data_IF_011183325052
#
_entry.id   IF_011183325052
#
_cell.length_a   1.000
_cell.length_b   1.000
_cell.length_c   1.000
_cell.angle_alpha   90.00
_cell.angle_beta   90.00
_cell.angle_gamma   90.00
#
_symmetry.space_group_name_H-M   'P 1'
#
loop_
_entity.id
_entity.type
_entity.pdbx_description
1 polymer ?
#
# COMPACT_ATOMS: atom_id res chain seq x y z
N UNK A 1 19.74 -14.94 26.85
CA UNK A 1 20.87 -14.34 27.02
C UNK A 1 21.27 -13.83 25.39
N UNK A 2 22.14 -12.36 26.14
CA UNK A 2 22.95 -11.66 25.53
C UNK A 2 22.43 -10.76 24.17
N UNK A 3 22.19 -9.68 24.19
CA UNK A 3 22.41 -8.83 23.16
C UNK A 3 22.31 -7.52 24.24
N UNK A 4 22.41 -6.97 25.13
CA UNK A 4 22.90 -5.95 25.98
C UNK A 4 23.70 -6.24 27.62
N UNK A 5 24.42 -5.23 27.80
CA UNK A 5 25.17 -5.51 29.17
C UNK A 5 24.02 -4.86 30.62
N UNK A 6 23.57 -3.95 29.86
CA UNK A 6 22.92 -2.54 30.51
C UNK A 6 21.24 -2.50 29.55
N UNK A 7 20.52 -2.81 30.58
CA UNK A 7 18.92 -2.00 30.17
C UNK A 7 18.80 -0.37 30.44
N UNK A 8 18.15 0.05 29.62
CA UNK A 8 17.77 1.59 30.05
C UNK A 8 16.81 1.48 31.20
N UNK A 9 16.97 3.16 31.61
CA UNK A 9 16.24 2.95 32.89
C UNK A 9 14.64 2.69 32.85
N UNK A 10 14.24 1.74 33.79
CA UNK A 10 12.80 1.60 33.42
C UNK A 10 11.43 2.95 33.87
N UNK A 11 10.83 3.24 33.37
CA UNK A 11 9.41 3.95 33.06
C UNK A 11 8.87 3.36 34.42
N UNK A 12 8.63 4.55 35.42
CA UNK A 12 8.16 4.31 36.60
C UNK A 12 6.54 4.58 36.45
N UNK A 13 5.67 3.82 36.44
CA UNK A 13 4.13 4.28 36.49
C UNK A 13 3.72 3.69 37.62
N UNK A 14 2.40 4.53 38.53
CA UNK A 14 1.95 3.80 39.56
C UNK A 14 2.86 2.80 40.80
N UNK A 15 4.26 2.94 40.62
CA UNK A 15 5.14 2.69 41.54
C UNK A 15 5.51 1.17 41.13
N UNK A 16 5.00 0.99 40.11
CA UNK A 16 5.46 -0.16 39.35
C UNK A 16 6.64 0.20 37.82
N UNK A 17 7.76 -0.62 38.08
CA UNK A 17 8.52 -0.35 36.81
C UNK A 17 8.22 -0.91 35.80
N UNK A 18 8.41 -0.19 34.39
CA UNK A 18 7.96 -1.27 33.25
C UNK A 18 9.19 -0.28 31.96
N UNK A 19 9.48 -1.33 31.03
CA UNK A 19 10.04 -1.10 30.01
C UNK A 19 9.27 -0.40 28.51
N UNK A 20 9.48 0.53 28.26
CA UNK A 20 8.67 0.78 26.74
C UNK A 20 9.23 0.10 25.47
N UNK A 21 7.95 -0.42 24.93
CA UNK A 21 8.61 -0.70 23.69
C UNK A 21 9.51 -0.44 22.75
N UNK A 22 9.54 0.78 22.91
CA UNK A 22 10.07 2.10 22.25
C UNK A 22 11.52 2.18 22.91
N UNK A 23 11.75 1.88 24.11
CA UNK A 23 13.51 1.76 24.69
C UNK A 23 13.80 1.04 24.43
N UNK A 24 12.81 -0.55 24.40
CA UNK A 24 13.23 -1.89 23.69
C UNK A 24 14.41 -1.98 22.58
N UNK A 25 13.54 -0.73 21.66
CA UNK A 25 13.74 -0.93 20.59
C UNK A 25 14.77 -0.11 19.91
N UNK A 26 14.74 1.43 20.61
CA UNK A 26 16.30 1.89 20.89
C UNK A 26 17.75 1.01 21.22
N UNK A 27 17.57 0.12 21.76
CA UNK A 27 18.49 -0.32 22.01
C UNK A 27 19.39 -1.37 20.56
N UNK A 28 18.40 -1.45 19.64
CA UNK A 28 18.98 -1.97 18.64
C UNK A 28 19.29 -1.00 17.56
N UNK A 29 18.99 0.20 17.55
CA UNK A 29 19.94 1.35 16.94
C UNK A 29 21.20 1.45 17.00
N UNK A 30 22.06 2.15 16.09
CA UNK A 30 23.02 3.18 16.49
C UNK A 30 23.15 4.38 17.05
N UNK A 31 23.78 4.69 17.73
CA UNK A 31 23.78 5.89 18.89
C UNK A 31 23.76 7.03 18.56
N UNK A 32 24.41 7.04 17.27
CA UNK A 32 24.57 8.57 16.71
C UNK A 32 23.11 8.36 15.59
N UNK A 33 22.52 7.65 15.30
CA UNK A 33 21.53 8.05 14.22
C UNK A 33 20.40 8.34 14.59
N UNK A 34 20.25 9.52 13.47
CA UNK A 34 19.29 10.70 13.24
C UNK A 34 18.24 10.42 12.28
N UNK A 35 17.12 10.40 12.35
CA UNK A 35 16.25 9.90 10.92
C UNK A 35 14.73 9.98 11.64
N UNK A 36 13.92 11.13 10.31
CA UNK A 36 12.53 11.38 10.90
C UNK A 36 12.14 11.31 9.53
N UNK A 37 10.79 10.20 9.61
CA UNK A 37 10.05 10.43 8.50
C UNK A 37 8.63 9.81 9.47
N UNK A 38 7.46 9.53 8.46
CA UNK A 38 5.99 8.89 8.35
C UNK A 38 5.95 7.75 8.21
N UNK A 39 5.87 7.35 9.22
CA UNK A 39 4.87 5.73 9.02
C UNK A 39 3.93 5.75 7.94
N UNK A 40 3.60 4.63 7.49
CA UNK A 40 3.10 3.68 6.89
C UNK A 40 1.51 4.37 7.29
N UNK A 41 1.14 4.02 8.85
CA UNK A 41 0.12 4.53 9.23
C UNK A 41 -0.56 5.83 9.73
N UNK A 42 0.07 6.84 8.84
CA UNK A 42 0.09 8.36 9.08
C UNK A 42 -0.90 8.37 8.01
N UNK A 43 -2.44 8.84 9.01
CA UNK A 43 -3.55 9.36 8.12
C UNK A 43 -3.62 10.79 7.17
N UNK A 44 -2.21 11.31 7.35
CA UNK A 44 -2.07 12.68 6.75
C UNK A 44 -3.21 13.85 6.60
N UNK A 45 -2.99 14.23 7.92
CA UNK A 45 -4.59 14.80 8.88
C UNK A 45 -3.60 16.04 8.29
N UNK A 46 -4.76 17.00 8.01
CA UNK A 46 -4.35 18.24 7.37
C UNK A 46 -3.64 19.06 7.63
N UNK A 47 -3.44 19.33 8.85
CA UNK A 47 -2.66 19.70 9.79
C UNK A 47 -1.43 18.49 10.73
N UNK A 48 -0.12 18.67 10.55
CA UNK A 48 1.03 17.52 11.27
C UNK A 48 1.13 18.24 12.50
N UNK A 49 0.80 17.67 13.36
CA UNK A 49 1.00 17.33 14.75
C UNK A 49 2.66 17.29 14.95
N UNK A 50 3.45 16.71 13.87
CA UNK A 50 4.56 16.12 14.31
C UNK A 50 4.96 14.74 15.46
N UNK A 51 5.62 14.99 16.22
CA UNK A 51 6.08 13.95 17.54
C UNK A 51 4.62 14.35 18.65
N UNK A 52 3.70 15.40 18.47
CA UNK A 52 2.17 15.22 19.40
C UNK A 52 1.21 14.73 18.14
N UNK A 53 1.22 13.97 17.30
CA UNK A 53 0.41 12.72 16.06
C UNK A 53 -0.40 11.80 17.10
N UNK A 54 -1.68 12.06 17.22
CA UNK A 54 -2.48 11.09 18.43
C UNK A 54 -2.04 9.59 17.62
N UNK A 55 -1.67 9.50 16.20
CA UNK A 55 -1.52 8.52 15.98
C UNK A 55 -0.50 7.60 15.97
N UNK A 56 0.46 8.28 16.30
CA UNK A 56 1.66 8.32 16.63
C UNK A 56 2.47 7.59 16.04
N UNK A 57 2.46 8.45 14.10
CA UNK A 57 2.81 8.33 13.12
C UNK A 57 4.11 8.90 12.98
N UNK A 58 4.33 9.70 13.47
CA UNK A 58 5.73 10.11 13.03
C UNK A 58 6.34 9.86 13.72
N UNK A 59 7.80 9.23 13.16
CA UNK A 59 8.78 8.52 13.43
C UNK A 59 9.94 9.67 13.78
N UNK A 60 10.32 9.62 14.71
CA UNK A 60 12.04 10.54 14.97
C UNK A 60 12.80 9.55 15.80
N UNK A 61 13.51 9.85 15.40
CA UNK A 61 14.75 8.76 16.02
C UNK A 61 16.10 10.29 15.95
N UNK A 62 16.54 9.50 17.42
CA UNK A 62 17.54 11.24 17.93
C UNK A 62 18.54 10.35 18.66
N UNK A 63 19.84 9.99 18.25
CA UNK A 63 21.22 9.85 19.01
C UNK A 63 20.67 8.36 19.45
N UNK A 64 20.04 7.31 18.13
CA UNK A 64 20.13 5.91 18.45
C UNK A 64 18.71 5.73 19.48
N UNK A 65 17.88 6.93 19.97
CA UNK A 65 16.20 6.52 20.61
C UNK A 65 15.59 7.10 19.56
N UNK A 66 14.22 6.16 19.90
CA UNK A 66 13.01 6.23 19.14
C UNK A 66 12.25 6.90 20.33
N UNK A 67 12.04 8.25 19.74
CA UNK A 67 11.46 9.28 20.83
C UNK A 67 10.26 9.01 20.03
N UNK A 68 9.80 8.91 19.30
CA UNK A 68 8.29 9.12 18.70
C UNK A 68 7.89 8.57 17.57
N UNK A 69 6.75 7.83 17.07
CA UNK A 69 6.44 6.87 16.35
C UNK A 69 6.09 5.60 16.14
N UNK A 70 5.96 4.60 15.53
CA UNK A 70 5.68 3.13 15.02
C UNK A 70 6.75 2.69 14.47
N UNK A 71 7.28 1.51 14.29
CA UNK A 71 8.18 1.27 13.51
C UNK A 71 6.63 -0.24 12.18
N UNK A 72 6.29 0.10 11.18
CA UNK A 72 5.90 -0.14 9.78
C UNK A 72 6.48 -0.17 8.68
N UNK A 73 5.88 -1.17 7.28
CA UNK A 73 6.77 -1.27 6.24
C UNK A 73 7.41 -0.03 5.93
N UNK A 74 7.31 0.86 6.45
CA UNK A 74 7.96 2.25 6.12
C UNK A 74 9.35 2.51 6.59
N UNK A 75 9.42 1.81 7.80
CA UNK A 75 10.99 1.44 8.54
C UNK A 75 11.61 0.73 8.20
N UNK A 76 11.23 -0.68 7.85
CA UNK A 76 12.21 -1.54 7.24
C UNK A 76 11.63 -2.91 6.11
N UNK A 77 10.30 -1.95 5.69
CA UNK A 77 9.99 -3.08 4.14
C UNK A 77 10.98 -2.99 2.89
N UNK A 78 10.76 -3.56 2.41
CA UNK A 78 11.68 -4.01 1.07
C UNK A 78 12.22 -2.70 0.20
N UNK A 79 11.39 -2.11 -0.55
CA UNK A 79 10.87 -1.26 -0.75
C UNK A 79 10.53 0.21 -0.51
N UNK A 80 10.74 0.18 1.15
CA UNK A 80 9.87 1.86 1.73
C UNK A 80 10.48 1.97 2.58
N UNK A 81 11.22 0.88 3.53
CA UNK A 81 12.11 0.95 4.53
C UNK A 81 12.90 2.31 4.60
N UNK A 82 12.64 3.84 5.14
CA UNK A 82 13.38 4.50 5.28
C UNK A 82 14.40 4.41 6.50
N UNK A 83 14.33 3.54 7.40
CA UNK A 83 15.28 3.27 9.04
C UNK A 83 16.24 2.62 8.28
N UNK A 84 15.48 1.20 7.69
CA UNK A 84 16.83 0.05 6.78
C UNK A 84 18.03 1.00 6.00
N UNK A 85 17.02 1.42 4.95
CA UNK A 85 17.82 2.05 3.99
C UNK A 85 19.38 2.94 4.83
N UNK A 86 18.73 3.83 5.88
CA UNK A 86 19.49 4.84 6.16
C UNK A 86 20.21 3.80 7.09
N UNK A 87 20.31 2.99 7.39
CA UNK A 87 20.97 2.03 8.36
C UNK A 87 22.39 1.60 7.16
N UNK A 88 21.63 0.89 6.12
CA UNK A 88 22.45 0.20 5.29
C UNK A 88 23.60 1.52 4.45
N UNK A 89 23.03 3.16 4.17
CA UNK A 89 24.07 3.71 3.62
C UNK A 89 24.74 4.72 4.40
N UNK A 90 25.19 4.83 6.21
CA UNK A 90 25.78 5.62 7.22
C UNK A 90 26.10 4.67 7.36
N UNK A 91 25.91 3.69 7.58
CA UNK A 91 26.68 2.07 9.13
C UNK A 91 27.42 1.19 8.07
N UNK A 92 26.84 0.81 6.72
CA UNK A 92 27.26 -0.17 5.75
C UNK A 92 26.40 -1.47 5.95
N UNK A 93 26.35 -2.08 5.53
CA UNK A 93 26.10 -4.12 5.36
C UNK A 93 25.87 -4.81 6.45
N UNK A 94 26.95 -4.78 7.07
CA UNK A 94 26.82 -5.40 8.26
C UNK A 94 26.41 -4.78 9.48
N UNK A 95 26.43 -3.98 9.40
CA UNK A 95 25.45 -3.25 10.77
C UNK A 95 23.83 -3.57 10.45
N UNK A 96 23.85 -2.92 9.30
CA UNK A 96 22.25 -3.55 8.94
C UNK A 96 21.61 -5.36 8.80
N UNK A 97 22.31 -6.07 8.58
CA UNK A 97 22.41 -7.50 9.01
C UNK A 97 22.34 -7.64 10.33
N UNK A 98 23.44 -7.15 11.25
CA UNK A 98 23.05 -7.11 13.06
C UNK A 98 21.72 -6.63 13.31
N UNK A 99 21.48 -5.10 12.61
CA UNK A 99 19.94 -4.82 13.52
C UNK A 99 19.17 -5.39 12.13
N UNK A 100 18.80 -6.35 11.05
CA UNK A 100 17.94 -7.48 10.78
C UNK A 100 17.75 -8.41 11.76
N UNK A 101 18.97 -9.02 12.01
CA UNK A 101 18.93 -10.13 13.12
C UNK A 101 18.50 -9.99 14.43
N UNK A 102 18.62 -9.36 15.11
CA UNK A 102 18.30 -8.83 16.17
C UNK A 102 16.91 -8.28 16.30
N UNK A 103 16.38 -7.22 15.16
CA UNK A 103 15.47 -6.64 15.44
C UNK A 103 13.61 -8.31 15.13
N UNK A 104 14.41 -8.91 14.51
CA UNK A 104 13.58 -9.72 13.62
C UNK A 104 13.63 -10.98 14.94
N UNK A 105 14.85 -11.43 15.87
CA UNK A 105 14.38 -11.96 17.11
C UNK A 105 13.59 -11.29 18.36
N UNK A 106 13.67 -9.74 18.45
CA UNK A 106 12.96 -9.21 18.95
C UNK A 106 11.73 -9.50 18.86
N UNK A 107 10.96 -9.09 17.68
CA UNK A 107 9.76 -9.23 17.34
C UNK A 107 9.15 -10.41 17.35
N UNK A 108 9.96 -11.83 17.04
CA UNK A 108 9.49 -12.73 16.92
C UNK A 108 9.12 -13.09 18.86
N UNK A 109 9.84 -12.67 19.30
CA UNK A 109 9.81 -12.99 20.81
C UNK A 109 8.51 -12.14 21.91
N UNK A 110 7.94 -11.02 20.91
CA UNK A 110 7.43 -9.94 21.44
C UNK A 110 5.86 -10.55 21.08
N UNK A 111 6.17 -11.08 19.56
CA UNK A 111 4.87 -11.46 18.89
C UNK A 111 3.92 -12.70 19.38
N UNK A 112 4.89 -13.61 19.89
CA UNK A 112 4.84 -15.01 20.48
C UNK A 112 4.18 -14.69 22.06
N UNK A 113 4.82 -13.67 22.76
CA UNK A 113 4.32 -13.45 23.81
C UNK A 113 3.07 -12.42 24.18
N UNK A 114 2.16 -11.55 23.21
CA UNK A 114 1.30 -10.87 23.04
C UNK A 114 0.37 -11.46 22.44
N UNK A 115 0.64 -12.70 21.36
CA UNK A 115 -0.46 -13.45 20.83
C UNK A 115 -0.69 -12.51 19.68
N UNK A 116 -0.97 -12.95 18.55
CA UNK A 116 -1.63 -12.30 16.63
C UNK A 116 -2.35 -13.17 16.50
N UNK A 117 -3.17 -13.25 16.02
CA UNK A 117 -4.00 -13.85 15.48
C UNK A 117 -5.44 -13.35 14.63
N UNK A 118 -6.01 -13.46 13.39
CA UNK A 118 -6.92 -13.24 12.82
C UNK A 118 -8.13 -14.46 12.89
N UNK A 119 -9.71 -13.64 13.52
CA UNK A 119 -10.82 -14.37 12.99
C UNK A 119 -11.59 -13.44 11.92
N UNK A 120 -12.60 -14.87 11.65
CA UNK A 120 -14.21 -13.96 10.57
C UNK A 120 -14.64 -13.03 11.31
N UNK A 121 -14.63 -12.63 12.54
CA UNK A 121 -15.29 -11.40 13.17
C UNK A 121 -14.33 -10.18 13.18
N UNK A 122 -13.02 -10.25 12.80
CA UNK A 122 -12.27 -9.03 12.43
C UNK A 122 -13.03 -8.46 11.19
N UNK A 123 -14.25 -8.70 10.16
CA UNK A 123 -14.46 -8.72 9.46
C UNK A 123 -16.35 -8.38 9.43
N UNK A 124 -16.28 -7.72 10.90
CA UNK A 124 -17.98 -8.31 11.28
C UNK A 124 -17.95 -6.50 11.69
N UNK A 125 -18.97 -6.15 10.58
CA UNK A 125 -19.80 -4.25 10.34
C UNK A 125 -21.09 -4.79 11.26
N UNK A 126 -21.16 -3.29 12.13
CA UNK A 126 -22.69 -3.19 12.71
C UNK A 126 -23.45 -3.05 11.46
N UNK A 127 -24.83 -3.30 11.76
CA UNK A 127 -25.80 -3.24 11.31
C UNK A 127 -26.23 -1.61 10.53
N UNK A 128 -25.44 -0.79 11.40
CA UNK A 128 -25.91 0.55 10.81
C UNK A 128 -24.25 1.20 9.46
N UNK A 129 -23.29 0.36 9.65
CA UNK A 129 -22.53 0.54 8.77
C UNK A 129 -22.76 -0.35 7.71
N UNK A 130 -23.26 -1.41 7.76
CA UNK A 130 -24.43 -2.31 6.37
C UNK A 130 -25.11 -1.61 6.20
N UNK A 131 -26.36 -0.68 6.60
CA UNK A 131 -27.13 -0.15 6.04
C UNK A 131 -26.86 1.35 4.92
N UNK A 132 -25.75 2.22 5.58
CA UNK A 132 -25.20 3.31 5.35
C UNK A 132 -24.00 2.95 3.62
N UNK A 133 -23.25 1.74 4.29
CA UNK A 133 -22.78 1.20 3.09
C UNK A 133 -23.93 1.02 1.58
N UNK A 134 -24.88 -0.18 2.16
CA UNK A 134 -26.03 -0.30 1.14
C UNK A 134 -26.90 1.12 0.12
N UNK A 135 -26.44 1.82 1.26
CA UNK A 135 -27.39 3.14 0.75
C UNK A 135 -25.93 3.70 -0.64
N UNK A 136 -25.04 3.77 -0.36
CA UNK A 136 -24.47 4.23 -0.63
C UNK A 136 -23.97 3.86 -2.14
N UNK A 137 -23.98 2.42 -2.24
CA UNK A 137 -23.90 1.24 -3.27
C UNK A 137 -25.11 1.70 -4.21
N UNK A 138 -26.43 2.02 -3.29
CA UNK A 138 -28.19 1.81 -4.36
C UNK A 138 -27.73 3.12 -4.75
N UNK A 139 -27.16 4.21 -3.98
CA UNK A 139 -27.41 5.71 -4.84
C UNK A 139 -26.60 5.58 -5.95
N UNK A 140 -25.24 5.06 -6.11
CA UNK A 140 -24.40 4.42 -7.18
C UNK A 140 -25.07 3.75 -8.22
N UNK A 141 -25.96 2.80 -7.84
CA UNK A 141 -26.74 1.92 -9.06
C UNK A 141 -28.01 3.22 -9.70
N UNK A 142 -28.19 4.07 -8.89
CA UNK A 142 -28.98 5.14 -9.39
C UNK A 142 -28.53 6.19 -10.36
N UNK A 143 -27.58 6.43 -10.16
CA UNK A 143 -26.46 7.29 -10.69
C UNK A 143 -25.74 6.76 -12.07
N UNK A 144 -25.73 5.73 -11.74
CA UNK A 144 -25.25 4.32 -13.29
C UNK A 144 -26.70 4.80 -14.50
N UNK A 145 -28.03 4.69 -13.63
CA UNK A 145 -29.38 4.38 -14.21
C UNK A 145 -29.53 5.34 -15.08
N UNK A 146 -29.01 6.89 -14.37
CA UNK A 146 -29.34 8.31 -15.00
C UNK A 146 -28.28 8.46 -15.87
N UNK A 147 -27.10 8.13 -16.02
CA UNK A 147 -26.02 8.52 -16.93
C UNK A 147 -26.58 7.25 -17.90
N UNK A 148 -27.13 6.20 -17.92
CA UNK A 148 -27.37 5.66 -19.30
C UNK A 148 -29.18 6.08 -20.04
N UNK A 149 -29.68 6.92 -18.89
CA UNK A 149 -30.83 7.72 -19.28
C UNK A 149 -30.36 8.89 -19.99
N UNK A 150 -29.50 9.45 -19.70
CA UNK A 150 -28.69 10.80 -20.67
C UNK A 150 -28.23 10.13 -21.48
N UNK A 151 -27.58 8.99 -21.47
CA UNK A 151 -27.16 8.16 -23.03
C UNK A 151 -27.83 8.09 -23.98
N UNK A 152 -29.18 7.45 -23.73
CA UNK A 152 -30.74 7.33 -24.30
C UNK A 152 -30.96 8.42 -24.95
N UNK A 153 -31.22 9.42 -24.02
CA UNK A 153 -31.77 10.61 -24.21
C UNK A 153 -30.88 11.73 -25.06
N UNK A 154 -29.69 11.11 -25.31
CA UNK A 154 -28.45 11.79 -26.38
C UNK A 154 -28.27 13.03 -25.46
N UNK A 155 -28.27 13.41 -24.79
CA UNK A 155 -28.11 14.83 -23.37
C UNK A 155 -26.50 14.08 -23.03
N UNK A 156 -25.92 12.89 -22.95
CA UNK A 156 -24.67 12.92 -22.29
C UNK A 156 -23.40 13.51 -22.83
N UNK A 157 -22.56 14.68 -22.42
CA UNK A 157 -21.41 15.32 -23.19
C UNK A 157 -20.57 13.90 -23.26
N UNK A 158 -19.92 13.85 -24.31
CA UNK A 158 -18.62 13.12 -25.01
C UNK A 158 -17.72 13.75 -24.41
N UNK A 159 -16.71 13.01 -23.73
CA UNK A 159 -15.27 13.24 -23.48
C UNK A 159 -14.51 13.12 -24.58
N UNK A 160 -13.49 14.67 -24.88
CA UNK A 160 -12.42 14.47 -25.67
C UNK A 160 -11.90 13.55 -26.12
N UNK A 161 -11.82 12.55 -27.30
CA UNK A 161 -11.43 11.75 -28.23
C UNK A 161 -11.53 10.62 -27.74
N UNK A 162 -13.19 10.34 -27.84
CA UNK A 162 -13.67 8.88 -27.04
C UNK A 162 -15.25 8.90 -27.55
N UNK A 163 -15.89 8.05 -28.27
CA UNK A 163 -16.83 7.68 -28.64
C UNK A 163 -17.96 8.03 -27.39
N UNK A 164 -19.33 8.36 -27.79
CA UNK A 164 -20.28 8.71 -26.54
C UNK A 164 -20.37 7.15 -25.58
N UNK A 165 -20.11 6.15 -26.51
CA UNK A 165 -20.09 4.89 -25.51
C UNK A 165 -19.04 4.44 -24.43
N UNK A 166 -17.97 4.68 -25.29
CA UNK A 166 -16.84 4.87 -24.23
C UNK A 166 -16.76 5.67 -22.93
N UNK A 167 -17.95 7.03 -23.42
CA UNK A 167 -17.65 8.06 -22.65
C UNK A 167 -18.98 7.51 -21.26
N UNK A 168 -19.76 6.83 -21.58
CA UNK A 168 -20.65 6.10 -20.55
C UNK A 168 -20.18 5.34 -19.93
N UNK A 169 -19.72 4.50 -20.68
CA UNK A 169 -18.78 3.17 -19.51
C UNK A 169 -17.76 3.84 -18.81
N UNK A 170 -16.70 5.02 -19.65
CA UNK A 170 -16.03 5.10 -18.43
C UNK A 170 -16.62 6.10 -17.35
N UNK A 171 -17.60 6.99 -17.32
CA UNK A 171 -18.30 7.34 -16.33
C UNK A 171 -19.23 6.81 -15.18
N UNK A 172 -19.51 5.58 -15.79
CA UNK A 172 -19.81 4.63 -14.66
C UNK A 172 -19.42 3.90 -13.94
N UNK A 173 -18.04 3.45 -14.54
CA UNK A 173 -16.65 2.66 -14.25
C UNK A 173 -16.11 3.48 -13.02
N UNK A 174 -16.05 5.12 -13.38
CA UNK A 174 -15.84 6.18 -11.77
C UNK A 174 -16.75 6.11 -11.09
N UNK A 175 -18.13 6.42 -11.22
CA UNK A 175 -19.11 6.37 -10.53
C UNK A 175 -18.98 5.10 -9.39
N UNK A 176 -18.92 3.31 -10.00
CA UNK A 176 -18.72 2.61 -9.54
C UNK A 176 -17.50 2.34 -8.60
N UNK A 177 -16.53 2.73 -8.91
CA UNK A 177 -14.85 3.19 -8.48
C UNK A 177 -15.58 3.61 -6.86
N UNK A 178 -15.77 5.31 -7.11
CA UNK A 178 -15.56 5.94 -6.30
C UNK A 178 -16.90 5.67 -4.43
N UNK A 179 -18.19 4.78 -5.74
CA UNK A 179 -18.68 4.53 -4.18
C UNK A 179 -18.18 3.09 -3.62
N UNK A 180 -17.83 2.13 -4.42
CA UNK A 180 -16.57 1.13 -3.12
C UNK A 180 -15.73 1.93 -2.70
N UNK A 181 -15.05 2.95 -2.96
CA UNK A 181 -14.00 3.54 -2.21
C UNK A 181 -14.26 4.46 -0.93
N UNK A 182 -15.63 4.99 -1.39
CA UNK A 182 -16.46 5.38 -0.11
C UNK A 182 -16.99 4.35 1.07
N UNK A 183 -17.40 3.26 0.80
CA UNK A 183 -18.18 1.91 1.22
C UNK A 183 -16.82 1.51 1.64
N UNK A 184 -15.63 1.38 1.19
CA UNK A 184 -14.44 0.63 1.90
C UNK A 184 -14.24 1.95 2.69
N UNK A 185 -13.98 3.02 3.10
CA UNK A 185 -13.43 4.24 3.80
C UNK A 185 -14.54 4.34 5.34
N UNK A 186 -15.87 4.14 5.00
CA UNK A 186 -17.25 3.77 5.91
C UNK A 186 -16.65 2.13 7.29
N UNK A 187 -16.42 1.49 5.95
CA UNK A 187 -15.85 -0.04 6.70
C UNK A 187 -14.82 0.14 7.27
N UNK A 188 -13.77 1.13 7.29
CA UNK A 188 -12.78 1.19 7.78
C UNK A 188 -12.67 1.84 9.40
N UNK A 189 -13.61 2.96 8.73
CA UNK A 189 -13.97 3.75 10.48
C UNK A 189 -14.62 2.64 11.50
N UNK A 190 -15.64 2.07 10.72
CA UNK A 190 -16.41 1.10 12.21
C UNK A 190 -15.95 0.03 12.35
N UNK A 191 -15.01 -0.48 11.23
CA UNK A 191 -14.14 -1.68 12.35
C UNK A 191 -12.80 -1.12 13.10
N UNK A 192 -12.27 0.42 12.61
CA UNK A 192 -11.65 1.28 14.02
C UNK A 192 -12.28 1.38 15.50
N UNK A 193 -13.61 1.67 15.14
CA UNK A 193 -14.98 2.20 16.08
C UNK A 193 -14.82 0.59 17.14
N UNK A 194 -15.38 -0.46 16.37
CA UNK A 194 -15.13 -1.45 16.69
C UNK A 194 -14.07 -1.84 17.76
N UNK A 195 -13.06 -1.73 17.61
CA UNK A 195 -11.76 -2.35 17.93
C UNK A 195 -11.75 -1.72 19.76
N UNK A 196 -12.11 -0.29 19.67
CA UNK A 196 -12.02 0.50 21.08
C UNK A 196 -13.38 -0.06 21.82
N UNK A 197 -14.67 -0.38 21.17
CA UNK A 197 -16.03 -1.02 22.04
C UNK A 197 -15.35 -2.74 22.18
N UNK A 198 -14.90 -3.17 21.43
CA UNK A 198 -14.28 -4.55 22.34
C UNK A 198 -13.33 -5.06 22.76
N UNK A 199 -12.65 -3.89 22.85
CA UNK A 199 -11.61 -3.41 23.42
C UNK A 199 -10.21 -4.82 23.58
N UNK A 200 -10.51 -5.04 21.91
CA UNK A 200 -9.28 -5.38 21.24
C UNK A 200 -8.95 -5.32 20.65
N UNK A 201 -7.42 -4.46 19.86
CA UNK A 201 -7.29 -4.32 18.09
C UNK A 201 -7.62 -5.73 16.93
N UNK A 202 -8.29 -4.97 15.88
CA UNK A 202 -8.70 -6.04 14.90
C UNK A 202 -7.27 -5.87 14.13
N UNK A 203 -6.79 -7.42 14.68
CA UNK A 203 -5.98 -7.70 13.48
C UNK A 203 -5.85 -7.58 12.08
N UNK A 204 -6.67 -8.20 11.49
CA UNK A 204 -6.52 -8.07 9.88
C UNK A 204 -6.65 -6.69 9.83
N UNK A 205 -7.28 -5.50 10.45
CA UNK A 205 -7.21 -4.09 10.12
C UNK A 205 -5.40 -3.86 10.23
N UNK A 206 -4.84 -3.98 11.36
CA UNK A 206 -3.69 -3.65 12.00
C UNK A 206 -2.79 -4.37 10.49
N UNK A 207 -2.85 -5.41 9.83
CA UNK A 207 -2.29 -6.20 8.88
C UNK A 207 -2.72 -5.74 7.99
N UNK A 208 -3.43 -4.90 7.37
CA UNK A 208 -3.26 -3.81 6.49
C UNK A 208 -3.01 -2.44 6.29
N UNK A 209 -3.21 -1.64 7.53
CA UNK A 209 -2.49 -0.43 8.10
C UNK A 209 -1.43 -0.04 8.10
N UNK A 210 -0.83 -1.60 8.69
CA UNK A 210 0.53 -1.39 8.66
C UNK A 210 1.44 -1.86 7.24
N UNK A 211 1.20 -2.30 6.97
CA UNK A 211 1.83 -3.36 5.15
C UNK A 211 2.18 -4.61 5.59
N UNK A 212 1.98 -5.21 6.84
CA UNK A 212 2.38 -6.63 7.13
C UNK A 212 1.81 -7.56 6.29
N UNK A 213 0.72 -7.68 5.60
CA UNK A 213 0.30 -8.66 4.66
C UNK A 213 -1.48 -7.83 4.74
N UNK A 214 -2.32 -7.56 3.11
CA UNK A 214 -3.14 -7.47 2.73
C UNK A 214 -3.39 -6.16 2.70
N UNK A 215 -4.55 -5.60 1.90
CA UNK A 215 -4.10 -3.76 1.94
C UNK A 215 -5.46 -3.88 2.37
N UNK A 216 -6.04 -2.44 2.91
CA UNK A 216 -7.38 -1.69 3.08
C UNK A 216 -8.65 -1.85 1.68
N UNK A 217 -7.97 -2.36 0.37
CA UNK A 217 -9.22 -2.64 -0.60
C UNK A 217 -9.41 -4.06 -0.12
N UNK A 218 -8.28 -4.94 -0.02
CA UNK A 218 -8.99 -6.02 0.81
C UNK A 218 -9.68 -6.81 1.46
N UNK A 219 -9.75 -5.92 2.57
CA UNK A 219 -10.80 -5.73 3.84
C UNK A 219 -11.98 -5.17 3.63
N UNK A 220 -11.79 -3.66 2.91
CA UNK A 220 -13.29 -3.71 1.98
C UNK A 220 -13.85 -4.39 1.15
N UNK A 221 -13.37 -5.48 0.56
CA UNK A 221 -13.41 -6.64 -0.50
C UNK A 221 -14.38 -7.45 0.80
N UNK A 222 -13.85 -7.49 1.78
CA UNK A 222 -13.94 -8.71 2.97
C UNK A 222 -15.24 -8.38 3.86
N UNK A 223 -15.46 -6.94 3.66
CA UNK A 223 -16.36 -6.52 5.00
C UNK A 223 -17.17 -5.75 4.25
N UNK A 224 -17.25 -4.96 3.25
CA UNK A 224 -17.96 -3.91 2.58
C UNK A 224 -18.72 -4.19 1.19
N UNK A 225 -17.68 -4.34 0.17
CA UNK A 225 -18.27 -4.83 -1.38
C UNK A 225 -17.03 -5.22 -2.23
N UNK A 226 -17.19 -5.93 -2.77
CA UNK A 226 -16.27 -6.50 -3.62
C UNK A 226 -16.19 -5.19 -4.81
N UNK A 227 -16.76 -4.41 -5.09
CA UNK A 227 -17.16 -3.74 -6.56
C UNK A 227 -17.08 -4.25 -8.07
N UNK A 228 -16.82 -3.44 -9.08
CA UNK A 228 -16.88 -3.28 -10.34
C UNK A 228 -15.77 -4.60 -10.73
N UNK A 229 -16.52 -5.62 -11.55
CA UNK A 229 -15.14 -6.00 -12.41
C UNK A 229 -15.03 -6.15 -13.86
N UNK A 230 -14.22 -6.15 -13.79
CA UNK A 230 -13.45 -5.73 -15.22
C UNK A 230 -12.83 -7.04 -16.27
N UNK A 231 -12.97 -6.80 -17.61
CA UNK A 231 -12.32 -7.81 -18.36
C UNK A 231 -11.67 -7.36 -19.60
N UNK A 232 -10.31 -7.02 -19.57
CA UNK A 232 -9.30 -5.79 -20.23
C UNK A 232 -9.93 -4.96 -20.36
N UNK A 233 -9.82 -3.93 -19.16
CA UNK A 233 -10.14 -2.98 -18.65
C UNK A 233 -11.68 -2.22 -18.97
N UNK A 234 -12.46 -3.22 -19.57
CA UNK A 234 -14.03 -2.72 -19.75
C UNK A 234 -14.70 -3.65 -18.86
N UNK A 235 -15.93 -2.89 -18.92
CA UNK A 235 -17.19 -3.93 -18.11
C UNK A 235 -17.47 -5.22 -18.85
N UNK A 236 -18.05 -6.04 -17.62
CA UNK A 236 -17.91 -6.99 -18.25
C UNK A 236 -19.47 -7.42 -19.68
N UNK A 237 -18.38 -7.17 -20.77
CA UNK A 237 -19.88 -7.22 -22.04
C UNK A 237 -20.17 -8.56 -22.88
N UNK A 238 -18.85 -9.64 -22.51
CA UNK A 238 -19.11 -11.01 -23.47
C UNK A 238 -20.01 -11.76 -22.92
N UNK A 239 -20.90 -12.07 -23.27
CA UNK A 239 -22.23 -13.04 -23.05
C UNK A 239 -23.06 -13.54 -24.38
N UNK A 240 -24.29 -13.94 -23.70
CA UNK A 240 -25.30 -13.67 -25.14
C UNK A 240 -25.37 -13.02 -25.73
N UNK A 241 -26.33 -12.97 -27.05
CA UNK A 241 -26.93 -11.47 -28.37
C UNK A 241 -27.54 -10.52 -26.83
N UNK A 242 -27.24 -9.20 -27.01
CA UNK A 242 -27.84 -8.70 -26.13
C UNK A 242 -27.57 -7.99 -25.23
N UNK A 243 -26.99 -9.31 -24.03
CA UNK A 243 -26.76 -9.46 -22.67
C UNK A 243 -25.56 -10.45 -22.46
N UNK A 244 -25.25 -9.93 -20.64
CA UNK A 244 -23.90 -10.86 -20.58
C UNK A 244 -24.39 -12.38 -19.71
N UNK A 245 -25.53 -12.30 -19.03
CA UNK A 245 -26.37 -13.34 -18.69
C UNK A 245 -27.86 -13.86 -19.13
N UNK A 246 -28.30 -14.96 -19.22
CA UNK A 246 -29.91 -15.61 -19.42
C UNK A 246 -30.68 -14.59 -18.38
N UNK A 247 -30.42 -14.21 -17.18
CA UNK A 247 -31.06 -13.50 -16.68
C UNK A 247 -31.38 -12.19 -16.75
N UNK A 248 -30.86 -11.02 -17.73
CA UNK A 248 -30.84 -10.31 -17.82
C UNK A 248 -31.80 -9.78 -19.12
N UNK A 249 -31.93 -8.72 -19.38
CA UNK A 249 -33.21 -8.52 -20.05
C UNK A 249 -31.91 -7.82 -21.26
N UNK A 250 -32.30 -8.23 -22.90
CA UNK A 250 -31.66 -7.40 -24.00
C UNK A 250 -31.80 -5.97 -23.72
N UNK A 251 -30.22 -5.54 -23.76
CA UNK A 251 -29.99 -4.03 -24.21
C UNK A 251 -29.36 -3.41 -22.70
N UNK A 252 -30.24 -4.59 -21.54
CA UNK A 252 -29.44 -4.18 -20.20
C UNK A 252 -27.91 -3.58 -19.42
N UNK A 253 -28.26 -2.32 -19.85
CA UNK A 253 -26.52 -1.47 -19.38
C UNK A 253 -26.69 -1.57 -18.13
N UNK A 254 -27.26 -1.17 -17.06
CA UNK A 254 -26.71 -1.64 -15.30
C UNK A 254 -26.01 -2.20 -14.76
N UNK A 255 -25.66 -1.42 -13.68
CA UNK A 255 -24.28 -2.10 -12.86
C UNK A 255 -24.03 -3.81 -12.65
N UNK A 256 -25.09 -4.03 -12.08
CA UNK A 256 -25.78 -5.61 -11.79
C UNK A 256 -25.42 -6.27 -13.62
N UNK A 257 -26.14 -5.72 -14.33
CA UNK A 257 -25.82 -6.52 -15.76
C UNK A 257 -24.11 -6.59 -16.38
N UNK A 258 -23.22 -5.84 -15.97
CA UNK A 258 -22.42 -5.37 -16.10
C UNK A 258 -21.29 -5.51 -15.71
N UNK A 259 -21.90 -6.52 -14.22
CA UNK A 259 -20.42 -7.03 -13.06
C UNK A 259 -20.26 -6.65 -12.01
N UNK A 260 -21.03 -5.45 -12.18
CA UNK A 260 -20.66 -4.99 -10.53
C UNK A 260 -21.43 -5.99 -9.42
N UNK A 261 -20.51 -6.33 -8.14
CA UNK A 261 -20.60 -7.10 -7.40
C UNK A 261 -21.22 -6.06 -5.94
N UNK A 262 -22.25 -5.82 -5.15
CA UNK A 262 -22.53 -5.28 -4.48
C UNK A 262 -22.25 -6.36 -2.91
N UNK A 263 -22.39 -7.42 -3.28
CA UNK A 263 -22.03 -8.51 -1.92
C UNK A 263 -20.17 -8.25 -1.55
N UNK A 264 -19.91 -8.73 -0.40
CA UNK A 264 -18.76 -8.33 0.55
C UNK A 264 -18.58 -10.13 0.37
N UNK A 265 -17.14 -10.30 0.47
CA UNK A 265 -17.17 -11.89 0.99
C UNK A 265 -17.41 -12.40 1.99
N UNK A 266 -18.04 -11.42 3.04
CA UNK A 266 -18.14 -12.33 4.56
C UNK A 266 -19.98 -12.08 4.39
N UNK A 267 -20.29 -11.16 3.23
CA UNK A 267 -21.96 -11.35 3.30
C UNK A 267 -22.53 -13.07 2.53
N UNK A 268 -21.25 -13.26 1.33
CA UNK A 268 -21.21 -14.39 0.33
C UNK A 268 -21.95 -13.69 -1.02
N UNK A 269 -21.31 -14.18 -2.00
CA UNK A 269 -21.81 -13.90 -3.26
C UNK A 269 -23.22 -14.64 -3.67
N UNK A 270 -23.88 -13.79 -4.65
CA UNK A 270 -25.20 -14.52 -5.22
C UNK A 270 -24.45 -14.96 -6.59
N UNK A 271 -24.90 -16.12 -7.14
CA UNK A 271 -24.89 -16.76 -8.36
C UNK A 271 -24.13 -16.18 -9.57
N UNK A 272 -24.66 -15.28 -10.04
CA UNK A 272 -24.52 -14.15 -10.49
C UNK A 272 -22.86 -13.21 -10.45
N UNK A 273 -23.21 -12.81 -9.36
CA UNK A 273 -21.83 -11.82 -8.45
C UNK A 273 -20.74 -12.87 -9.24
N UNK A 274 -21.61 -13.92 -8.04
CA UNK A 274 -19.72 -15.32 -8.40
C UNK A 274 -19.38 -15.67 -9.38
N UNK A 275 -20.07 -15.53 -10.59
CA UNK A 275 -19.88 -15.92 -11.96
C UNK A 275 -18.90 -14.51 -12.58
N UNK A 276 -19.81 -13.79 -12.28
CA UNK A 276 -18.50 -12.09 -13.11
C UNK A 276 -17.40 -12.18 -12.06
N UNK A 277 -17.36 -12.60 -10.93
CA UNK A 277 -16.11 -12.87 -9.89
C UNK A 277 -15.12 -13.22 -10.30
N UNK A 278 -15.56 -14.42 -10.94
CA UNK A 278 -14.60 -15.88 -11.42
C UNK A 278 -14.19 -15.34 -12.56
N UNK A 279 -15.34 -14.36 -14.00
CA UNK A 279 -14.55 -13.95 -14.75
C UNK A 279 -13.05 -12.88 -14.62
N UNK A 280 -13.11 -12.12 -13.69
CA UNK A 280 -12.19 -10.93 -13.33
C UNK A 280 -11.00 -12.01 -12.78
N UNK A 281 -11.30 -13.19 -11.98
CA UNK A 281 -10.03 -13.75 -11.42
C UNK A 281 -9.63 -14.33 -12.84
N UNK A 282 -10.34 -15.20 -13.76
CA UNK A 282 -9.43 -15.87 -14.62
C UNK A 282 -8.79 -14.77 -15.72
N UNK A 283 -9.16 -13.47 -15.38
CA UNK A 283 -8.38 -12.39 -16.43
C UNK A 283 -6.79 -12.43 -15.63
N UNK A 284 -6.70 -12.00 -14.62
CA UNK A 284 -5.62 -12.24 -13.56
C UNK A 284 -4.51 -13.16 -14.21
N UNK A 285 -5.25 -14.27 -14.02
CA UNK A 285 -4.31 -15.93 -14.28
C UNK A 285 -3.85 -15.93 -15.82
N UNK A 286 -4.55 -15.33 -17.11
CA UNK A 286 -4.41 -15.72 -18.20
C UNK A 286 -3.06 -14.35 -18.41
N UNK A 287 -3.03 -13.14 -17.52
CA UNK A 287 -2.21 -11.90 -18.06
C UNK A 287 -0.79 -12.51 -17.29
N UNK A 288 -1.26 -13.12 -15.97
CA UNK A 288 0.44 -13.43 -15.49
C UNK A 288 1.13 -14.73 -16.26
N UNK A 289 0.24 -15.26 -17.08
CA UNK A 289 1.13 -16.71 -17.74
C UNK A 289 1.60 -15.82 -19.21
N UNK A 290 0.99 -14.99 -19.87
CA UNK A 290 1.06 -14.34 -20.71
C UNK A 290 2.17 -13.01 -20.79
N UNK A 291 2.45 -12.53 -20.11
CA UNK A 291 3.00 -11.27 -19.78
C UNK A 291 4.23 -11.86 -19.27
N UNK A 292 4.63 -13.24 -18.69
CA UNK A 292 6.02 -13.69 -18.26
C UNK A 292 6.75 -14.02 -19.43
N UNK A 293 6.05 -14.59 -20.82
CA UNK A 293 7.20 -14.81 -21.44
C UNK A 293 7.63 -13.76 -22.68
N UNK A 294 6.83 -12.15 -22.60
CA UNK A 294 7.22 -10.98 -23.28
C UNK A 294 8.15 -10.26 -22.59
N UNK A 295 7.66 -10.10 -21.05
CA UNK A 295 9.06 -9.50 -20.20
C UNK A 295 10.42 -10.38 -20.12
N UNK A 296 10.15 -11.81 -19.94
CA UNK A 296 11.49 -12.43 -19.97
C UNK A 296 12.09 -11.97 -21.60
N UNK A 297 11.57 -12.46 -22.76
CA UNK A 297 12.15 -12.14 -23.69
C UNK A 297 12.60 -10.71 -24.34
N UNK A 298 11.77 -9.91 -23.94
CA UNK A 298 12.33 -8.06 -23.74
C UNK A 298 13.77 -7.99 -22.81
N UNK A 299 13.54 -8.59 -21.60
CA UNK A 299 14.89 -8.79 -20.95
C UNK A 299 16.37 -9.13 -21.21
N UNK A 300 16.11 -10.53 -21.45
CA UNK A 300 17.06 -11.30 -23.00
C UNK A 300 17.61 -10.30 -23.84
N UNK A 301 16.84 -9.85 -24.59
CA UNK A 301 17.14 -8.40 -25.15
C UNK A 301 17.78 -7.87 -25.34
N UNK A 302 17.29 -6.75 -23.89
CA UNK A 302 18.42 -5.66 -23.26
C UNK A 302 19.97 -6.16 -23.04
N UNK A 303 19.28 -6.99 -22.47
CA UNK A 303 20.65 -8.20 -21.44
C UNK A 303 22.06 -7.73 -22.76
N UNK A 304 21.33 -8.93 -23.62
CA UNK A 304 22.47 -9.34 -24.89
C UNK A 304 22.68 -8.07 -25.68
N UNK A 305 22.09 -6.74 -25.95
CA UNK A 305 22.19 -5.76 -26.04
C UNK A 305 23.34 -4.97 -25.41
N UNK A 306 23.00 -4.78 -24.26
CA UNK A 306 23.83 -3.73 -23.29
C UNK A 306 25.15 -4.66 -22.32
N UNK A 307 25.23 -5.94 -22.49
CA UNK A 307 26.32 -6.79 -21.66
C UNK A 307 27.73 -6.22 -21.84
N UNK A 308 28.02 -5.64 -23.12
CA UNK A 308 29.41 -5.50 -23.08
C UNK A 308 29.82 -3.99 -22.67
N UNK A 309 28.90 -2.81 -22.09
CA UNK A 309 29.31 -2.02 -21.73
C UNK A 309 29.60 -1.54 -20.37
N UNK A 310 30.87 -0.93 -20.11
CA UNK A 310 31.78 -0.94 -18.83
C UNK A 310 31.75 0.58 -18.59
N UNK A 311 31.97 1.34 -17.26
CA UNK A 311 32.24 2.31 -16.52
C UNK A 311 33.96 1.99 -16.92
N UNK A 312 34.42 3.31 -17.05
CA UNK A 312 36.24 3.46 -17.62
C UNK A 312 36.37 4.27 -16.36
N UNK A 313 37.61 4.56 -15.94
CA UNK A 313 38.05 5.02 -15.10
C UNK A 313 38.15 6.36 -14.90
N UNK A 314 37.87 7.03 -16.50
CA UNK A 314 37.68 8.36 -16.69
C UNK A 314 36.13 8.91 -16.60
N UNK A 315 35.67 7.57 -16.20
CA UNK A 315 34.00 7.82 -16.08
C UNK A 315 32.80 8.16 -17.14
N UNK A 316 33.37 7.73 -18.54
CA UNK A 316 33.37 7.54 -19.81
C UNK A 316 32.19 6.10 -19.39
N UNK A 317 31.07 5.72 -20.24
CA UNK A 317 30.68 4.74 -20.70
C UNK A 317 31.17 4.46 -21.94
N UNK A 318 31.82 2.86 -22.08
CA UNK A 318 32.63 2.39 -23.44
C UNK A 318 31.66 0.85 -23.71
N UNK A 319 31.90 0.73 -24.66
CA UNK A 319 31.80 -0.55 -25.33
C UNK A 319 32.64 -1.52 -25.42
N UNK A 320 33.28 -3.14 -25.65
CA UNK A 320 34.56 -4.05 -25.73
C UNK A 320 34.96 -2.99 -26.77
N UNK A 321 34.96 -1.93 -28.02
CA UNK A 321 36.01 -1.45 -28.76
C UNK A 321 36.65 -0.57 -28.94
N UNK A 322 36.27 -0.24 -27.66
CA UNK A 322 36.29 1.48 -26.84
C UNK A 322 35.87 2.40 -27.24
N UNK A 323 34.51 2.41 -27.68
CA UNK A 323 33.73 3.50 -28.52
C UNK A 323 32.82 3.92 -27.17
N UNK A 324 32.88 5.28 -26.73
CA UNK A 324 32.23 6.48 -25.85
C UNK A 324 30.84 6.25 -26.26
N UNK A 325 29.94 5.56 -25.30
CA UNK A 325 28.28 5.24 -25.56
C UNK A 325 28.20 6.83 -24.94
N UNK A 326 28.28 7.01 -23.30
CA UNK A 326 28.13 8.56 -22.69
C UNK A 326 29.39 8.82 -22.18
N UNK A 327 29.79 10.15 -22.53
CA UNK A 327 30.89 10.90 -21.75
C UNK A 327 30.78 11.26 -20.35
N UNK A 328 30.02 10.49 -19.54
CA UNK A 328 30.01 10.60 -18.05
C UNK A 328 28.61 9.51 -17.70
N UNK A 329 28.48 8.49 -17.27
CA UNK A 329 27.50 7.31 -16.69
C UNK A 329 26.30 8.54 -16.47
N UNK A 330 25.55 8.10 -16.83
CA UNK A 330 23.64 8.31 -16.00
C UNK A 330 23.75 10.69 -16.30
N UNK A 331 25.11 10.69 -17.06
CA UNK A 331 25.21 11.86 -17.13
C UNK A 331 25.66 12.77 -15.78
N UNK A 332 25.19 12.29 -14.83
CA UNK A 332 25.91 12.20 -13.21
C UNK A 332 26.81 11.86 -12.53
N UNK A 333 27.30 10.54 -13.03
CA UNK A 333 28.46 9.49 -12.49
C UNK A 333 27.64 9.18 -11.16
N UNK A 334 26.27 9.27 -10.86
CA UNK A 334 25.90 8.51 -9.51
C UNK A 334 25.84 7.12 -9.67
N UNK A 335 25.91 5.81 -8.83
CA UNK A 335 25.26 4.63 -9.23
C UNK A 335 23.85 4.98 -8.48
N UNK A 336 23.22 4.69 -8.96
CA UNK A 336 21.38 4.60 -8.56
C UNK A 336 21.53 3.95 -6.87
N UNK A 337 22.28 2.52 -6.67
CA UNK A 337 22.01 2.39 -5.25
C UNK A 337 22.84 2.62 -4.49
N UNK A 338 23.54 3.76 -4.84
CA UNK A 338 24.38 4.23 -3.54
C UNK A 338 23.44 6.07 -3.19
N UNK A 339 22.24 6.47 -4.22
CA UNK A 339 21.72 7.96 -4.07
C UNK A 339 20.76 7.71 -3.28
N UNK A 340 20.24 8.90 -2.89
CA UNK A 340 18.93 8.85 -1.79
C UNK A 340 17.93 9.08 -2.76
N UNK A 341 17.21 7.84 -3.24
CA UNK A 341 16.01 7.56 -3.79
C UNK A 341 16.56 8.10 -4.99
N UNK A 342 17.16 8.37 -6.08
CA UNK A 342 17.58 8.52 -6.96
C UNK A 342 18.24 10.17 -7.05
N UNK A 343 18.37 11.05 -5.88
CA UNK A 343 19.15 12.38 -5.50
C UNK A 343 20.58 11.74 -5.43
N UNK A 344 21.10 12.84 -6.03
CA UNK A 344 22.85 12.67 -5.95
C UNK A 344 22.98 13.29 -4.12
N UNK A 345 22.65 13.78 -3.62
CA UNK A 345 22.78 15.45 -2.60
C UNK A 345 21.15 15.49 -2.12
N UNK A 346 20.66 14.95 -1.13
CA UNK A 346 19.63 15.27 -0.55
C UNK A 346 20.08 16.03 0.46
N UNK A 347 19.80 17.40 0.22
CA UNK A 347 20.42 18.70 0.89
C UNK A 347 19.49 18.59 2.16
N UNK A 348 18.10 18.07 2.18
CA UNK A 348 16.96 18.24 3.11
C UNK A 348 17.31 17.62 3.75
N UNK A 349 17.60 16.40 4.00
CA UNK A 349 18.18 14.90 4.98
C UNK A 349 19.39 15.21 5.46
N UNK A 350 20.06 16.33 4.60
CA UNK A 350 21.31 16.51 4.99
C UNK A 350 21.05 17.58 6.13
N UNK A 351 20.99 18.70 5.66
CA UNK A 351 20.26 19.93 6.50
C UNK A 351 19.26 19.80 8.12
N UNK A 352 18.27 18.48 7.94
CA UNK A 352 17.96 18.07 8.75
C UNK A 352 19.30 17.03 9.80
N UNK A 353 19.58 15.80 9.29
CA UNK A 353 21.02 15.48 10.49
C UNK A 353 21.47 16.74 10.89
N UNK A 354 22.05 17.69 10.09
CA UNK A 354 22.76 18.26 10.78
C UNK A 354 22.19 19.35 11.69
N UNK A 355 21.12 19.94 11.70
CA UNK A 355 20.03 20.56 12.50
C UNK A 355 19.87 19.74 13.97
N UNK A 356 19.29 18.53 13.81
CA UNK A 356 19.22 17.53 14.77
C UNK A 356 20.46 17.65 15.82
N UNK A 357 21.56 17.66 15.19
CA UNK A 357 22.92 17.43 15.68
C UNK A 357 23.30 19.09 16.03
N UNK A 358 22.88 19.69 15.43
CA UNK A 358 23.47 21.08 16.15
C UNK A 358 22.30 21.75 17.93
N UNK A 359 21.10 20.79 17.67
CA UNK A 359 20.32 21.23 18.75
C UNK A 359 20.58 20.39 20.18
N UNK A 360 21.95 19.56 19.66
CA UNK A 360 23.15 19.26 20.67
C UNK A 360 23.64 20.20 21.33
N UNK A 361 23.84 21.69 20.82
CA UNK A 361 24.74 22.55 21.54
C UNK A 361 24.12 23.70 22.30
#
# INVERSE_FOLDING_TARGET
SGIYEELPEPVVENGREYYAGKQLFSLLLPKDLNLVYRAKICKKHDTCLKEGCQSDAYVVIRNGQLVSGVMDEKSFGAFAGELLDRIVKDYGTDEARRFLDRVTKLVINVITRKGFSTGIDDEDLPNEAKERIAEILGKAEENVQKLIKAYEDEILEQLPGRTLEETLEMRIMQTLSEARDLAGSIANEYLEQESEVRGRENSARIMAVTGARGSLLNLTQMAACIGQQAVRGERIVRGYVGRTLPHFKPGEKGARARGFVSSSYKKGLNPLEYFFHSMGGREGLVDTAVRTSQSGYMQRRLINALLDLKVEYDGTVRDTRGIIIEFKHGEDGADPSRTDWGSIVNVRKIIQSIAENRRRS
#
